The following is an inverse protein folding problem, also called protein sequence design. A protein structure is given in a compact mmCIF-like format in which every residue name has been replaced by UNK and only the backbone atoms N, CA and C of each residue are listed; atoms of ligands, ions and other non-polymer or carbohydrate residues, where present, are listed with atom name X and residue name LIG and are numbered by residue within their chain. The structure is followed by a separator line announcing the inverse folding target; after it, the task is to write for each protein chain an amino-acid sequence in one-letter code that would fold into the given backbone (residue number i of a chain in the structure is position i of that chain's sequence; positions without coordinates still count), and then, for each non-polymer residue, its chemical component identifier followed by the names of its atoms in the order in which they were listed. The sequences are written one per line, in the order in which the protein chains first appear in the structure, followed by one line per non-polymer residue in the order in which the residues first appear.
data_IF_590842512268
#
_entry.id   IF_590842512268
#
_cell.length_a   1.000
_cell.length_b   1.000
_cell.length_c   1.000
_cell.angle_alpha   90.00
_cell.angle_beta   90.00
_cell.angle_gamma   90.00
#
_symmetry.space_group_name_H-M   'P 1'
#
loop_
_entity.id
_entity.type
_entity.pdbx_description
1 polymer ?
#
# COMPACT_ATOMS: atom_id res chain seq x y z
N UNK A 1 35.00 11.36 33.94
CA UNK A 1 34.34 12.78 34.41
C UNK A 1 34.25 13.31 32.86
N UNK A 2 33.54 13.07 32.56
CA UNK A 2 31.75 13.83 32.34
C UNK A 2 31.91 15.46 32.07
N UNK A 3 31.82 16.57 31.73
CA UNK A 3 29.93 16.57 30.72
C UNK A 3 29.80 17.22 29.91
N UNK A 4 28.96 16.98 28.85
CA UNK A 4 27.44 17.95 28.82
C UNK A 4 27.98 19.61 28.12
N UNK A 5 27.86 19.41 26.87
CA UNK A 5 26.69 20.03 26.58
C UNK A 5 26.75 21.56 25.82
N UNK A 6 25.81 21.61 24.20
CA UNK A 6 25.70 23.16 23.75
C UNK A 6 24.25 23.30 23.73
N UNK A 7 23.10 23.47 24.32
CA UNK A 7 21.85 23.47 23.96
C UNK A 7 21.77 25.64 23.03
N UNK A 8 21.98 25.34 21.67
CA UNK A 8 21.38 26.60 21.30
C UNK A 8 19.69 26.84 21.02
N UNK A 9 19.68 28.45 22.69
CA UNK A 9 18.78 29.24 23.00
C UNK A 9 18.10 30.16 21.84
N UNK A 10 17.15 29.50 21.01
CA UNK A 10 16.71 30.43 20.28
C UNK A 10 15.26 31.23 20.97
N UNK A 11 15.29 32.44 21.15
CA UNK A 11 13.80 32.75 21.95
C UNK A 11 13.56 34.05 20.49
N UNK A 12 12.19 33.58 20.46
CA UNK A 12 11.46 34.42 19.73
C UNK A 12 10.30 35.50 20.23
N UNK A 13 10.48 36.99 19.98
CA UNK A 13 10.04 37.99 20.36
C UNK A 13 8.70 38.17 19.85
N UNK A 14 7.98 38.22 20.51
CA UNK A 14 6.28 38.45 19.96
C UNK A 14 6.12 40.14 19.69
N UNK A 15 5.86 40.67 18.88
CA UNK A 15 5.27 41.57 18.78
C UNK A 15 4.17 42.04 18.00
N UNK A 16 3.00 42.30 18.71
CA UNK A 16 1.78 42.75 18.51
C UNK A 16 1.29 43.89 18.09
N UNK A 17 1.02 43.49 16.35
CA UNK A 17 0.25 45.04 16.30
C UNK A 17 -0.79 44.42 15.35
N UNK A 18 -2.57 45.68 15.64
CA UNK A 18 -3.43 45.36 15.25
C UNK A 18 -4.09 45.82 13.81
N UNK A 19 -4.31 44.71 12.85
CA UNK A 19 -6.34 45.16 12.36
C UNK A 19 -5.54 46.07 10.88
N UNK A 20 -5.61 45.74 9.80
CA UNK A 20 -6.89 46.01 8.78
C UNK A 20 -6.89 45.08 7.57
N UNK A 21 -8.31 44.93 7.59
CA UNK A 21 -8.78 43.80 6.77
C UNK A 21 -8.83 43.81 5.26
N UNK A 22 -8.54 42.45 4.85
CA UNK A 22 -8.93 41.80 3.61
C UNK A 22 -9.44 40.49 3.98
N UNK A 23 -10.45 40.21 3.25
CA UNK A 23 -11.05 38.63 3.73
C UNK A 23 -10.20 38.22 2.11
N UNK A 24 -9.40 37.21 2.61
CA UNK A 24 -8.96 36.37 1.91
C UNK A 24 -9.53 35.34 1.92
N UNK A 25 -10.51 34.96 1.05
CA UNK A 25 -10.65 33.28 0.96
C UNK A 25 -10.62 32.33 1.74
N UNK A 26 -10.36 32.00 2.52
CA UNK A 26 -9.74 30.88 2.86
C UNK A 26 -9.47 29.43 1.97
N UNK A 27 -8.57 29.41 1.52
CA UNK A 27 -8.46 27.83 0.64
C UNK A 27 -8.14 27.35 2.19
N UNK A 28 -9.10 26.47 2.72
CA UNK A 28 -8.93 25.52 3.85
C UNK A 28 -8.23 24.66 2.53
N UNK A 29 -6.58 24.39 3.11
CA UNK A 29 -6.16 23.17 3.01
C UNK A 29 -6.44 21.84 3.98
N UNK A 30 -7.03 21.36 3.64
CA UNK A 30 -7.57 20.01 4.14
C UNK A 30 -6.56 19.55 5.20
N UNK A 31 -5.72 19.96 6.25
CA UNK A 31 -4.97 19.04 6.86
C UNK A 31 -5.33 17.49 6.64
N UNK A 32 -4.09 16.58 6.32
CA UNK A 32 -3.77 15.25 5.90
C UNK A 32 -4.38 14.73 7.54
N UNK A 33 -5.64 14.50 7.30
CA UNK A 33 -6.28 13.80 9.05
C UNK A 33 -5.32 12.20 9.57
N UNK A 34 -4.87 12.62 10.65
CA UNK A 34 -4.23 11.30 11.22
C UNK A 34 -5.54 10.01 11.32
N UNK A 35 -6.49 10.38 10.88
CA UNK A 35 -6.95 8.94 10.89
C UNK A 35 -7.70 8.62 10.04
N UNK A 36 -6.88 8.00 9.71
CA UNK A 36 -6.52 7.21 7.86
C UNK A 36 -6.37 5.50 8.92
N UNK A 37 -7.80 4.83 8.14
CA UNK A 37 -8.32 2.97 8.58
C UNK A 37 -7.97 2.78 7.49
N UNK A 38 -7.52 1.14 7.84
CA UNK A 38 -7.67 0.56 6.47
C UNK A 38 -8.82 -0.15 6.17
N UNK A 39 -9.53 0.03 4.99
CA UNK A 39 -10.68 -0.29 4.39
C UNK A 39 -10.92 -1.04 4.07
N UNK A 40 -9.98 -1.95 3.18
CA UNK A 40 -9.49 -3.52 2.73
C UNK A 40 -9.77 -4.38 4.25
N UNK A 41 -9.56 -3.74 5.34
CA UNK A 41 -9.42 -5.11 6.43
C UNK A 41 -11.01 -5.95 6.24
N UNK A 42 -10.72 -7.45 6.31
CA UNK A 42 -11.47 -8.31 6.32
C UNK A 42 -12.36 -8.02 5.07
N UNK A 43 -12.01 -7.75 3.91
CA UNK A 43 -12.70 -7.67 2.64
C UNK A 43 -12.47 -8.42 1.81
N UNK A 44 -13.15 -9.11 0.99
CA UNK A 44 -13.55 -9.83 -0.03
C UNK A 44 -12.36 -9.09 -1.29
N UNK A 45 -11.54 -10.77 -1.59
CA UNK A 45 -10.74 -9.75 -2.82
C UNK A 45 -10.96 -11.09 -3.69
N UNK A 46 -10.59 -11.36 -4.90
CA UNK A 46 -10.73 -11.92 -6.18
C UNK A 46 -9.00 -11.22 -6.55
N UNK A 47 -8.50 -12.98 -6.93
CA UNK A 47 -7.11 -13.09 -7.69
C UNK A 47 -7.26 -13.39 -9.34
N UNK A 48 -7.03 -12.60 -10.43
CA UNK A 48 -6.82 -13.25 -11.47
C UNK A 48 -4.77 -13.14 -11.97
N UNK A 49 -4.62 -14.36 -12.35
CA UNK A 49 -3.45 -14.64 -13.19
C UNK A 49 -3.32 -14.23 -14.58
N UNK A 50 -2.67 -13.06 -14.68
CA UNK A 50 -2.65 -12.44 -16.04
C UNK A 50 -1.84 -13.76 -17.30
N UNK A 51 -0.93 -14.53 -17.21
CA UNK A 51 -0.69 -15.42 -18.02
C UNK A 51 -0.28 -17.35 -17.25
N UNK A 52 -1.57 -17.55 -16.61
CA UNK A 52 -1.87 -18.91 -16.42
C UNK A 52 -1.04 -19.75 -17.07
N UNK A 53 -0.14 -20.35 -15.83
CA UNK A 53 0.60 -21.55 -16.64
C UNK A 53 1.14 -22.43 -15.49
N UNK A 54 -0.26 -24.04 -15.39
CA UNK A 54 -0.66 -24.62 -14.47
C UNK A 54 0.59 -25.24 -13.71
N UNK A 55 1.42 -25.74 -14.38
CA UNK A 55 2.73 -26.42 -13.82
C UNK A 55 3.84 -25.00 -12.85
N UNK A 56 3.37 -23.75 -12.69
CA UNK A 56 3.70 -23.14 -11.63
C UNK A 56 2.78 -23.00 -10.14
N UNK A 57 1.84 -23.59 -10.72
CA UNK A 57 0.51 -23.57 -9.43
C UNK A 57 0.96 -24.42 -8.40
N UNK A 58 1.91 -25.56 -8.35
CA UNK A 58 2.06 -26.66 -7.53
C UNK A 58 3.05 -25.99 -7.01
N UNK A 59 4.16 -24.64 -7.22
CA UNK A 59 5.18 -24.39 -6.46
C UNK A 59 4.42 -23.49 -5.61
N UNK A 60 2.97 -22.49 -6.16
CA UNK A 60 2.43 -21.67 -4.97
C UNK A 60 1.67 -21.85 -4.46
N UNK A 61 1.46 -23.30 -4.43
CA UNK A 61 0.85 -24.14 -3.07
C UNK A 61 1.58 -24.47 -2.19
N UNK A 62 3.24 -23.74 -1.73
CA UNK A 62 4.31 -23.82 -0.80
C UNK A 62 4.04 -22.64 0.02
N UNK A 63 3.25 -21.23 -0.55
CA UNK A 63 2.66 -19.84 0.04
C UNK A 63 1.46 -19.56 -0.68
N UNK A 64 0.40 -20.31 0.44
CA UNK A 64 -0.75 -20.39 -0.49
C UNK A 64 -1.44 -18.98 -0.15
N UNK A 65 -2.53 -18.40 -0.64
CA UNK A 65 -3.29 -17.56 0.09
C UNK A 65 -4.71 -18.07 0.15
N UNK A 66 -4.67 -18.76 1.80
CA UNK A 66 -5.52 -19.69 2.10
C UNK A 66 -6.95 -19.12 2.32
N UNK A 67 -8.03 -19.40 1.93
CA UNK A 67 -9.49 -18.82 1.62
C UNK A 67 -9.57 -17.77 1.21
N UNK A 68 -8.63 -17.21 0.34
CA UNK A 68 -8.63 -15.37 -0.27
C UNK A 68 -8.34 -14.85 0.66
N UNK A 69 -7.72 -14.66 1.61
CA UNK A 69 -7.68 -13.44 2.67
C UNK A 69 -6.72 -12.90 3.31
N UNK A 70 -5.25 -13.57 2.97
CA UNK A 70 -4.11 -13.19 3.62
C UNK A 70 -3.53 -11.72 2.90
N UNK A 71 -4.27 -10.92 2.16
CA UNK A 71 -3.71 -10.13 1.88
C UNK A 71 -4.46 -8.75 2.01
N UNK A 72 -5.58 -8.95 2.85
CA UNK A 72 -6.64 -8.03 4.18
C UNK A 72 -6.78 -8.18 5.10
N UNK A 73 -6.26 -9.65 5.46
CA UNK A 73 -7.03 -9.81 6.93
C UNK A 73 -6.02 -8.80 8.36
N UNK A 74 -4.74 -8.18 7.80
CA UNK A 74 -4.20 -7.41 8.78
C UNK A 74 -2.81 -7.59 9.41
N UNK A 75 -2.59 -8.64 8.74
CA UNK A 75 -1.62 -9.71 9.29
C UNK A 75 -0.51 -9.31 8.36
N UNK A 76 0.65 -8.86 9.15
CA UNK A 76 2.07 -8.51 8.65
C UNK A 76 3.13 -9.28 8.58
N UNK A 77 4.33 -9.96 7.91
CA UNK A 77 4.93 -10.33 8.47
C UNK A 77 5.81 -9.47 9.22
N UNK A 78 6.53 -9.90 10.27
CA UNK A 78 7.50 -8.68 11.60
C UNK A 78 8.54 -9.03 10.96
N UNK A 79 9.34 -9.29 10.30
CA UNK A 79 10.60 -9.73 10.08
C UNK A 79 10.61 -9.92 8.42
N UNK A 80 11.90 -9.84 7.91
CA UNK A 80 12.77 -10.25 6.47
C UNK A 80 12.48 -12.12 6.72
N UNK A 81 11.63 -12.47 6.29
CA UNK A 81 11.58 -14.04 6.65
C UNK A 81 10.33 -14.93 5.46
N UNK A 82 10.81 -15.65 4.52
CA UNK A 82 9.61 -16.11 3.83
C UNK A 82 8.87 -17.11 4.04
N UNK A 83 9.31 -18.21 5.57
CA UNK A 83 9.07 -19.06 5.87
C UNK A 83 6.99 -18.35 6.93
N UNK A 84 7.08 -16.77 6.86
CA UNK A 84 6.47 -16.81 7.79
C UNK A 84 4.88 -16.74 7.22
N UNK A 85 3.84 -17.49 7.65
CA UNK A 85 2.63 -17.86 6.70
C UNK A 85 1.97 -16.40 6.23
N UNK A 86 1.92 -15.42 6.65
CA UNK A 86 1.46 -13.69 6.14
C UNK A 86 1.54 -13.76 4.85
N UNK A 87 3.05 -14.33 4.53
CA UNK A 87 3.15 -13.83 3.00
C UNK A 87 2.58 -14.81 1.96
N UNK A 88 1.96 -14.74 0.91
CA UNK A 88 1.07 -15.14 -0.47
C UNK A 88 2.59 -15.06 -0.98
N UNK A 89 3.08 -16.13 -1.98
CA UNK A 89 3.69 -15.95 -3.29
C UNK A 89 3.52 -16.62 -4.47
N UNK A 90 3.60 -15.59 -5.26
CA UNK A 90 3.42 -15.93 -6.68
C UNK A 90 4.55 -16.12 -8.00
N UNK A 91 4.17 -16.90 -8.60
CA UNK A 91 5.62 -17.78 -9.09
C UNK A 91 5.29 -17.36 -10.71
N UNK A 92 5.84 -16.24 -11.38
CA UNK A 92 5.60 -15.87 -12.79
C UNK A 92 4.13 -15.87 -12.97
N UNK A 93 3.80 -16.42 -14.59
CA UNK A 93 2.69 -15.80 -15.22
C UNK A 93 2.24 -14.56 -14.89
N UNK A 94 3.19 -13.79 -15.73
CA UNK A 94 3.07 -12.67 -16.50
C UNK A 94 2.84 -11.38 -14.71
N UNK A 95 1.93 -12.02 -14.14
CA UNK A 95 1.93 -10.80 -13.05
C UNK A 95 0.85 -11.46 -12.25
N UNK A 96 -0.39 -10.28 -11.57
CA UNK A 96 -1.33 -10.60 -10.93
C UNK A 96 -2.66 -9.27 -11.03
N UNK A 97 -3.76 -10.00 -10.55
CA UNK A 97 -4.75 -8.50 -10.47
C UNK A 97 -4.69 -9.22 -9.48
N UNK A 98 -5.01 -7.99 -8.69
CA UNK A 98 -6.21 -7.94 -6.96
C UNK A 98 -7.50 -7.65 -7.40
N UNK A 99 -8.34 -8.16 -6.76
CA UNK A 99 -9.60 -7.23 -7.25
C UNK A 99 -9.92 -6.98 -5.65
N UNK A 100 -10.19 -5.80 -5.00
CA UNK A 100 -10.67 -5.77 -3.65
C UNK A 100 -12.39 -4.82 -3.72
N UNK A 101 -13.25 -5.56 -3.31
CA UNK A 101 -14.50 -4.86 -2.72
C UNK A 101 -14.51 -4.54 -1.46
N UNK A 102 -14.77 -2.84 -1.65
CA UNK A 102 -14.70 -2.41 -0.41
C UNK A 102 -16.32 -2.57 0.30
N UNK A 103 -17.25 -2.61 -0.34
CA UNK A 103 -18.38 -3.09 0.31
C UNK A 103 -19.51 -1.49 -0.14
N UNK A 104 -18.74 -0.66 -0.18
CA UNK A 104 -19.25 0.91 -0.19
C UNK A 104 -18.75 1.36 -1.27
N UNK A 105 -19.31 2.38 -1.91
CA UNK A 105 -18.44 4.11 -2.13
C UNK A 105 -17.64 5.09 -1.49
N UNK A 106 -16.57 4.69 -1.05
CA UNK A 106 -15.85 5.42 0.31
C UNK A 106 -14.58 6.48 -0.51
N UNK A 107 -14.87 7.20 0.41
CA UNK A 107 -13.10 8.07 -0.05
C UNK A 107 -11.79 7.06 0.59
N UNK A 108 -10.88 7.19 -0.64
CA UNK A 108 -9.41 6.94 -0.95
C UNK A 108 -8.64 8.08 -0.50
N UNK A 109 -7.43 7.49 0.42
CA UNK A 109 -6.63 8.39 0.32
C UNK A 109 -5.28 7.62 0.58
N UNK A 110 -4.86 7.01 0.09
CA UNK A 110 -3.98 5.94 -0.05
C UNK A 110 -4.19 4.35 -0.26
N UNK A 111 -3.22 3.62 -0.83
CA UNK A 111 -3.24 2.49 -1.29
C UNK A 111 -1.40 1.94 -1.01
N UNK A 112 -1.18 0.94 -0.20
CA UNK A 112 -0.12 0.65 0.37
C UNK A 112 0.05 -0.96 -0.13
N UNK A 113 0.93 -1.69 -0.86
CA UNK A 113 1.17 -3.10 -0.98
C UNK A 113 1.84 -3.30 0.10
N UNK A 114 2.36 -4.58 0.06
CA UNK A 114 3.67 -4.96 1.67
C UNK A 114 4.20 -6.12 0.07
N UNK A 115 5.29 -5.90 -0.02
CA UNK A 115 6.28 -7.05 -0.94
C UNK A 115 7.51 -7.52 0.11
N UNK A 116 8.44 -8.16 -0.47
CA UNK A 116 9.30 -9.45 -0.16
C UNK A 116 10.35 -9.02 -1.19
N UNK A 117 11.66 -8.64 -0.62
CA UNK A 117 12.42 -8.54 -1.60
C UNK A 117 13.51 -9.45 -0.62
N UNK A 118 14.03 -10.56 -1.46
CA UNK A 118 14.88 -11.97 -0.59
C UNK A 118 16.17 -12.39 -1.99
N UNK A 119 16.72 -11.65 -2.17
CA UNK A 119 17.48 -12.00 -3.51
C UNK A 119 18.09 -13.45 -3.62
N UNK A 120 18.60 -14.05 -2.43
CA UNK A 120 19.67 -15.21 -2.55
C UNK A 120 18.67 -16.24 -2.33
N UNK A 121 16.97 -16.07 -2.16
CA UNK A 121 15.59 -16.86 -2.19
C UNK A 121 15.08 -16.71 -3.45
N UNK A 122 15.82 -16.32 -4.76
CA UNK A 122 14.84 -15.90 -5.70
C UNK A 122 13.61 -15.18 -5.72
N UNK A 123 13.50 -14.23 -4.29
CA UNK A 123 12.13 -13.10 -4.46
C UNK A 123 12.63 -12.13 -4.73
N UNK A 124 11.95 -11.13 -5.91
CA UNK A 124 11.93 -10.32 -6.54
C UNK A 124 10.94 -8.98 -6.23
N UNK A 125 11.27 -7.83 -5.76
CA UNK A 125 10.00 -6.98 -5.89
C UNK A 125 9.42 -6.95 -7.43
N UNK A 126 8.28 -6.53 -7.94
CA UNK A 126 7.80 -6.51 -9.15
C UNK A 126 7.87 -5.06 -9.95
N UNK A 127 8.30 -5.28 -10.96
CA UNK A 127 9.09 -4.09 -12.18
C UNK A 127 7.67 -3.12 -12.20
N UNK A 128 6.38 -3.56 -12.03
CA UNK A 128 5.60 -2.49 -12.10
C UNK A 128 4.49 -2.90 -11.24
N UNK A 129 3.88 -2.29 -10.20
CA UNK A 129 2.65 -2.18 -9.71
C UNK A 129 1.96 -1.12 -9.50
N UNK A 130 0.32 -1.03 -9.80
CA UNK A 130 -0.03 -0.09 -10.51
C UNK A 130 -1.73 -0.60 -9.73
N UNK A 131 -2.38 0.74 -9.38
CA UNK A 131 -3.94 0.61 -8.73
C UNK A 131 -4.80 1.41 -9.89
N UNK A 132 -5.93 0.89 -10.07
CA UNK A 132 -7.13 1.27 -10.63
C UNK A 132 -8.67 1.67 -9.49
N UNK A 133 -9.32 2.27 -9.74
CA UNK A 133 -10.88 2.49 -9.40
C UNK A 133 -11.85 2.24 -10.06
N UNK A 134 -12.62 1.50 -9.08
CA UNK A 134 -14.38 1.94 -9.79
C UNK A 134 -15.44 2.23 -8.73
N UNK A 135 -16.34 2.35 -9.07
CA UNK A 135 -17.53 2.46 -8.23
C UNK A 135 -18.34 1.51 -8.68
N UNK A 136 -18.87 0.63 -9.70
CA UNK A 136 -19.15 -0.28 -10.21
C UNK A 136 -18.51 -1.90 -10.57
N UNK A 137 -17.19 -1.79 -10.34
CA UNK A 137 -16.75 -2.65 -10.62
C UNK A 137 -16.60 -3.33 -12.35
N UNK A 138 -17.13 -2.20 -13.06
CA UNK A 138 -16.86 -2.56 -14.70
C UNK A 138 -16.21 -1.96 -15.17
N UNK A 139 -15.85 -0.91 -15.04
CA UNK A 139 -15.32 0.56 -15.41
C UNK A 139 -14.43 0.88 -14.62
N UNK A 140 -13.07 0.67 -14.58
CA UNK A 140 -12.18 1.28 -13.71
C UNK A 140 -11.45 2.45 -14.92
N UNK A 141 -10.56 3.23 -14.15
CA UNK A 141 -10.17 4.52 -14.26
C UNK A 141 -8.54 3.92 -14.77
N UNK A 142 -7.89 5.53 -15.37
CA UNK A 142 -6.61 4.95 -15.65
C UNK A 142 -6.01 4.27 -14.71
N UNK A 143 -4.82 3.21 -14.43
CA UNK A 143 -4.18 2.66 -13.38
C UNK A 143 -2.96 3.46 -13.11
N UNK A 144 -2.93 3.89 -11.72
CA UNK A 144 -1.73 4.90 -11.28
C UNK A 144 -0.80 3.82 -10.29
N UNK A 145 0.65 4.31 -11.08
CA UNK A 145 1.77 3.49 -10.18
C UNK A 145 2.12 3.69 -8.73
N UNK A 146 2.18 2.37 -7.98
CA UNK A 146 2.58 2.28 -6.90
C UNK A 146 4.27 2.52 -6.82
N UNK A 147 4.61 3.33 -6.11
CA UNK A 147 6.04 3.40 -5.91
C UNK A 147 6.32 3.08 -5.08
N UNK A 148 7.99 2.34 -4.39
CA UNK A 148 8.33 2.36 -3.45
C UNK A 148 8.99 2.97 -2.48
N UNK A 149 8.53 2.79 -1.27
CA UNK A 149 8.84 4.27 -0.44
C UNK A 149 9.91 3.99 0.83
N UNK A 150 10.88 2.50 0.70
CA UNK A 150 12.04 2.48 1.31
C UNK A 150 13.21 1.90 0.19
N UNK A 151 14.09 2.05 0.81
CA UNK A 151 15.20 1.93 -0.44
C UNK A 151 15.63 0.50 -0.79
N UNK A 152 15.22 -0.08 -2.17
CA UNK A 152 15.32 -1.04 -3.16
C UNK A 152 16.55 -1.57 -3.68
N UNK A 153 17.74 -1.09 -2.78
CA UNK A 153 18.91 -1.55 -3.34
C UNK A 153 19.00 -2.44 -2.03
N UNK A 154 19.03 -2.81 -1.23
CA UNK A 154 19.26 -3.74 0.13
C UNK A 154 18.50 -5.05 -0.73
N UNK A 155 19.39 -6.46 -0.43
CA UNK A 155 19.23 -7.68 -0.92
C UNK A 155 18.15 -8.36 -0.52
N UNK A 156 17.82 -7.84 0.96
CA UNK A 156 17.07 -8.68 1.69
C UNK A 156 15.72 -7.15 2.78
N UNK A 157 14.79 -7.28 2.26
CA UNK A 157 14.00 -6.36 2.83
C UNK A 157 12.38 -6.49 3.08
N UNK A 158 11.42 -5.80 3.37
CA UNK A 158 9.97 -5.62 3.39
C UNK A 158 10.10 -4.11 2.48
N UNK A 159 9.47 -3.98 1.76
CA UNK A 159 9.49 -2.79 0.60
C UNK A 159 7.77 -2.40 0.57
N UNK A 160 7.29 -1.70 1.11
CA UNK A 160 6.06 -1.30 1.01
C UNK A 160 6.18 0.03 -0.39
N UNK A 161 4.84 -1.12 -1.19
CA UNK A 161 5.01 0.28 -2.61
C UNK A 161 3.49 1.29 -2.57
N UNK A 162 3.04 2.61 -2.38
CA UNK A 162 2.46 2.99 -1.88
C UNK A 162 2.05 4.33 -2.96
N UNK A 163 0.95 4.72 -3.13
CA UNK A 163 0.64 6.07 -3.72
C UNK A 163 -0.75 6.53 -3.08
N UNK A 164 -1.00 7.85 -3.05
CA UNK A 164 -1.65 9.24 -2.12
C UNK A 164 -2.43 9.80 -3.26
N UNK A 165 -3.76 9.77 -2.68
CA UNK A 165 -5.11 10.46 -3.61
C UNK A 165 -5.82 11.46 -2.20
N UNK A 166 -6.12 12.13 -3.79
CA UNK A 166 -7.09 13.17 -3.20
C UNK A 166 -8.46 13.56 -3.99
N UNK A 167 -9.81 13.25 -3.22
CA UNK A 167 -10.86 13.22 -3.93
C UNK A 167 -11.13 12.01 -4.98
N UNK A 168 -10.38 10.68 -4.64
CA UNK A 168 -10.74 9.59 -5.37
C UNK A 168 -11.45 9.10 -4.20
N UNK A 169 -12.69 8.20 -4.94
CA UNK A 169 -14.05 7.55 -4.70
C UNK A 169 -13.79 6.33 -5.29
N UNK A 170 -14.27 4.97 -4.52
CA UNK A 170 -14.40 4.03 -4.93
C UNK A 170 -15.08 2.84 -4.36
N UNK A 171 -15.45 1.73 -4.77
CA UNK A 171 -16.08 1.00 -4.15
C UNK A 171 -15.30 -0.47 -4.07
N UNK A 172 -14.28 -0.33 -5.53
CA UNK A 172 -13.27 -1.48 -5.91
C UNK A 172 -12.19 -1.33 -6.36
N UNK A 173 -11.11 -1.91 -5.62
CA UNK A 173 -9.84 -1.36 -5.72
C UNK A 173 -8.97 -2.60 -7.03
N UNK A 174 -8.48 -1.99 -7.77
CA UNK A 174 -7.73 -2.92 -8.46
C UNK A 174 -6.51 -2.78 -8.36
N UNK A 175 -5.39 -3.59 -7.71
CA UNK A 175 -4.30 -3.46 -7.80
C UNK A 175 -3.56 -4.83 -8.68
N UNK A 176 -2.98 -4.37 -9.73
CA UNK A 176 -2.15 -4.87 -10.69
C UNK A 176 -0.69 -5.42 -10.25
N UNK A 177 0.03 -5.82 -10.90
CA UNK A 177 1.83 -6.25 -10.02
C UNK A 177 2.28 -7.22 -11.37
N UNK A 178 3.48 -6.95 -11.86
CA UNK A 178 4.32 -7.88 -12.65
C UNK A 178 4.29 -8.90 -11.89
N UNK A 179 5.02 -9.95 -12.08
CA UNK A 179 5.72 -11.62 -11.40
C UNK A 179 6.45 -12.01 -12.40
N UNK A 180 7.75 -11.46 -12.16
CA UNK A 180 8.98 -12.37 -13.20
C UNK A 180 9.46 -13.30 -12.71
N UNK A 181 9.38 -13.79 -11.70
CA UNK A 181 10.36 -14.90 -10.53
C UNK A 181 9.26 -14.98 -9.47
N UNK A 182 9.38 -15.47 -8.29
CA UNK A 182 8.88 -14.77 -6.83
C UNK A 182 8.51 -13.45 -6.65
N UNK A 183 7.40 -13.22 -6.54
CA UNK A 183 6.98 -12.14 -5.77
C UNK A 183 5.94 -12.57 -4.35
N UNK A 184 6.11 -12.07 -3.49
CA UNK A 184 5.78 -12.27 -2.16
C UNK A 184 5.43 -10.64 -1.57
N UNK A 185 3.99 -11.43 -1.07
CA UNK A 185 3.10 -9.78 -0.38
C UNK A 185 2.10 -10.24 0.59
N UNK A 186 2.06 -9.81 1.81
CA UNK A 186 1.49 -9.84 3.19
C UNK A 186 0.56 -9.50 2.94
N UNK A 187 0.26 -8.26 2.80
CA UNK A 187 -0.88 -7.22 3.07
C UNK A 187 -0.79 -6.16 2.06
N UNK A 188 -2.40 -6.09 1.87
CA UNK A 188 -2.52 -4.82 0.89
C UNK A 188 -3.93 -3.90 1.30
N UNK A 189 -3.06 -2.66 1.76
CA UNK A 189 -4.35 -1.62 2.08
C UNK A 189 -4.63 -0.63 1.34
N UNK A 190 -6.23 -0.32 1.84
CA UNK A 190 -6.86 0.56 0.76
C UNK A 190 -6.98 1.52 1.90
N UNK A 191 -6.43 2.88 2.23
CA UNK A 191 -6.32 3.64 3.50
C UNK A 191 -7.42 4.96 3.23
N UNK A 192 -8.11 5.22 4.19
CA UNK A 192 -9.61 6.47 4.10
C UNK A 192 -9.69 7.04 5.35
N UNK A 193 -10.45 8.08 5.36
CA UNK A 193 -11.00 8.41 6.63
C UNK A 193 -12.22 7.27 7.02
N UNK A 194 -12.07 7.76 9.07
CA UNK A 194 -12.68 6.38 9.24
C UNK A 194 -14.39 7.41 9.57
N UNK A 195 -15.36 6.33 9.49
CA UNK A 195 -16.72 6.02 9.84
C UNK A 195 -17.52 6.62 8.30
N UNK A 196 -17.12 6.51 7.06
CA UNK A 196 -17.60 6.09 5.91
C UNK A 196 -18.62 5.55 5.56
#
# INVERSE_FOLDING_TARGET
MELRSAKRLITFAVLSLAALGTVLAGITLAEPSDDLVNLALGKPYTVTILERNEAMDKHEAAYPDTDGKELTDGLVAPKVNFYDPAWVGYLRQGGREVLIDLGAVVSISKVRVRFLAYKDAGISLPEIAEVSFSEDGQAFGEPVTLLPTEDETQPQAIVPFAAEFTGVRARYVKIAWSTNVWVFVDEIEVLGPKGQ
#
